data_IF_629227945180
#
_entry.id   IF_629227945180
#
_cell.length_a   1.000
_cell.length_b   1.000
_cell.length_c   1.000
_cell.angle_alpha   90.00
_cell.angle_beta   90.00
_cell.angle_gamma   90.00
#
_symmetry.space_group_name_H-M   'P 1'
#
loop_
_entity.id
_entity.type
_entity.pdbx_description
1 polymer ?
#
# COMPACT_ATOMS: atom_id res chain seq x y z
N UNK A 1 18.44 -36.71 -33.06
CA UNK A 1 19.04 -36.16 -31.33
C UNK A 1 19.50 -35.00 -31.33
N UNK A 2 20.22 -34.50 -31.76
CA UNK A 2 20.45 -33.08 -31.22
C UNK A 2 19.33 -31.66 -31.55
N UNK A 3 18.59 -32.19 -32.22
CA UNK A 3 17.40 -30.88 -31.89
C UNK A 3 16.70 -31.26 -31.04
N UNK A 4 16.16 -32.38 -30.52
CA UNK A 4 16.01 -32.31 -29.07
C UNK A 4 16.51 -31.71 -27.80
N UNK A 5 18.17 -31.41 -28.00
CA UNK A 5 18.91 -30.98 -27.05
C UNK A 5 18.47 -30.10 -27.32
N UNK A 6 18.51 -28.99 -28.37
CA UNK A 6 17.93 -27.36 -28.25
C UNK A 6 16.87 -27.10 -28.19
N UNK A 7 15.67 -27.87 -28.30
CA UNK A 7 14.34 -27.44 -27.93
C UNK A 7 14.57 -27.44 -26.09
N UNK A 8 15.10 -28.80 -25.38
CA UNK A 8 15.26 -28.78 -24.17
C UNK A 8 15.75 -27.70 -23.23
N UNK A 9 17.01 -27.33 -24.02
CA UNK A 9 17.50 -25.75 -23.57
C UNK A 9 16.76 -24.54 -23.96
N UNK A 10 16.38 -24.38 -24.93
CA UNK A 10 15.19 -23.44 -25.24
C UNK A 10 14.17 -23.38 -23.98
N UNK A 11 13.23 -24.47 -24.22
CA UNK A 11 12.55 -24.44 -22.82
C UNK A 11 12.64 -24.19 -21.31
N UNK A 12 14.12 -24.81 -21.04
CA UNK A 12 14.71 -24.43 -19.95
C UNK A 12 14.77 -23.05 -19.40
N UNK A 13 15.27 -22.47 -20.27
CA UNK A 13 15.97 -20.91 -20.73
C UNK A 13 14.75 -19.87 -20.73
N UNK A 14 13.44 -20.68 -21.40
CA UNK A 14 12.07 -19.64 -21.56
C UNK A 14 11.64 -19.75 -19.96
N UNK A 15 11.55 -21.02 -19.09
CA UNK A 15 11.14 -20.88 -17.95
C UNK A 15 11.83 -20.46 -17.10
N UNK A 16 13.34 -20.43 -17.02
CA UNK A 16 14.01 -19.19 -15.90
C UNK A 16 13.34 -18.02 -15.62
N UNK A 17 13.47 -17.54 -17.59
CA UNK A 17 13.21 -16.12 -17.96
C UNK A 17 11.14 -15.72 -17.56
N UNK A 18 10.49 -16.62 -17.64
CA UNK A 18 9.17 -16.69 -17.03
C UNK A 18 9.44 -16.53 -16.15
N UNK A 19 10.11 -17.42 -14.84
CA UNK A 19 10.06 -16.85 -13.36
C UNK A 19 10.45 -16.47 -12.79
N UNK A 20 11.62 -15.25 -13.98
CA UNK A 20 12.22 -14.27 -13.23
C UNK A 20 11.26 -12.63 -13.19
N UNK A 21 10.36 -12.79 -14.76
CA UNK A 21 9.61 -12.24 -14.61
C UNK A 21 8.26 -11.99 -13.65
N UNK A 22 7.91 -13.22 -13.12
CA UNK A 22 7.08 -13.12 -12.23
C UNK A 22 7.28 -12.91 -10.91
N UNK A 23 8.30 -13.30 -10.51
CA UNK A 23 9.45 -12.64 -9.13
C UNK A 23 9.34 -11.03 -9.34
N UNK A 24 9.93 -10.64 -10.51
CA UNK A 24 10.11 -9.27 -10.45
C UNK A 24 8.79 -8.55 -10.17
N UNK A 25 7.57 -8.99 -11.14
CA UNK A 25 5.81 -8.40 -11.32
C UNK A 25 5.74 -8.69 -10.03
N UNK A 26 5.47 -9.76 -8.98
CA UNK A 26 4.75 -10.20 -7.99
C UNK A 26 5.69 -9.44 -6.72
N UNK A 27 5.31 -8.38 -6.14
CA UNK A 27 5.86 -8.21 -4.72
C UNK A 27 6.04 -8.69 -3.25
N UNK A 28 6.67 -10.14 -3.63
CA UNK A 28 6.46 -11.02 -2.30
C UNK A 28 7.25 -10.34 -1.17
N UNK A 29 8.35 -9.73 -1.38
CA UNK A 29 9.51 -9.09 -0.39
C UNK A 29 8.09 -8.10 0.31
N UNK A 30 7.23 -6.97 0.18
CA UNK A 30 5.99 -6.01 0.49
C UNK A 30 4.91 -7.16 1.20
N UNK A 31 4.82 -8.22 0.61
CA UNK A 31 3.79 -9.47 1.24
C UNK A 31 4.00 -9.76 2.37
N UNK A 32 5.29 -9.89 2.26
CA UNK A 32 6.13 -10.93 3.89
C UNK A 32 6.13 -9.45 4.76
N UNK A 33 6.14 -8.08 4.39
CA UNK A 33 6.78 -7.14 5.11
C UNK A 33 5.12 -6.96 5.65
N UNK A 34 4.33 -6.52 5.30
CA UNK A 34 2.47 -6.56 5.76
C UNK A 34 2.56 -7.60 6.58
N UNK A 35 2.69 -9.12 6.18
CA UNK A 35 2.14 -9.78 6.96
C UNK A 35 2.52 -10.44 8.08
N UNK A 36 4.01 -10.07 8.43
CA UNK A 36 4.84 -9.51 9.17
C UNK A 36 4.62 -8.57 10.87
N UNK A 37 3.67 -7.46 10.00
CA UNK A 37 3.37 -6.10 10.50
C UNK A 37 2.21 -6.66 11.01
N UNK A 38 1.12 -7.50 10.80
CA UNK A 38 0.11 -7.97 11.28
C UNK A 38 -0.90 -7.37 10.38
N UNK A 39 -0.65 -6.67 8.88
CA UNK A 39 -1.55 -6.34 7.77
C UNK A 39 -2.18 -7.43 7.24
N UNK A 40 -3.32 -8.18 7.06
CA UNK A 40 -3.71 -8.86 6.26
C UNK A 40 -3.72 -8.70 5.08
N UNK A 41 -2.82 -8.03 3.45
CA UNK A 41 -3.37 -8.00 2.22
C UNK A 41 -2.85 -8.94 1.51
N UNK A 42 -3.71 -9.32 0.61
CA UNK A 42 -3.31 -10.62 -0.67
C UNK A 42 -2.17 -10.09 -1.76
N UNK A 43 -1.55 -11.02 -1.81
CA UNK A 43 -0.64 -10.82 -3.34
C UNK A 43 -1.12 -10.70 -4.27
N UNK A 44 -2.62 -10.51 -4.70
CA UNK A 44 -3.56 -10.40 -5.69
C UNK A 44 -3.94 -9.35 -5.69
N UNK A 45 -4.23 -8.46 -4.29
CA UNK A 45 -4.33 -7.18 -3.91
C UNK A 45 -3.23 -6.11 -4.30
N UNK A 46 -2.09 -6.32 -3.92
CA UNK A 46 -0.96 -5.83 -4.22
C UNK A 46 -0.65 -5.60 -6.05
N UNK A 47 -1.24 -6.94 -6.59
CA UNK A 47 -0.65 -6.97 -7.96
C UNK A 47 -1.88 -5.88 -9.15
N UNK A 48 -3.52 -6.05 -8.46
CA UNK A 48 -4.37 -5.08 -8.53
C UNK A 48 -3.80 -3.60 -8.29
N UNK A 49 -3.21 -3.22 -7.34
CA UNK A 49 -2.57 -1.78 -7.19
C UNK A 49 -1.99 -1.74 -8.20
N UNK A 50 -1.00 -2.42 -8.48
CA UNK A 50 0.09 -2.05 -9.67
C UNK A 50 -1.10 -2.14 -10.92
N UNK A 51 -1.91 -2.48 -11.37
CA UNK A 51 -2.69 -2.42 -12.58
C UNK A 51 -3.20 -1.19 -12.27
N UNK A 52 -4.21 -0.52 -11.45
CA UNK A 52 -4.64 0.28 -11.26
C UNK A 52 -3.94 1.70 -11.04
N UNK A 53 -2.53 1.58 -11.12
CA UNK A 53 -1.37 2.72 -11.28
C UNK A 53 -0.92 2.96 -9.77
N UNK A 54 -1.61 2.50 -8.20
CA UNK A 54 -1.52 2.68 -7.32
C UNK A 54 -0.26 2.15 -6.75
N UNK A 55 0.56 2.58 -6.54
CA UNK A 55 2.32 2.34 -5.65
C UNK A 55 1.58 1.55 -4.23
N UNK A 56 1.85 -0.07 -4.38
CA UNK A 56 1.62 -0.90 -3.50
C UNK A 56 1.91 -0.65 -2.06
N UNK A 57 3.44 -0.58 -2.16
CA UNK A 57 4.40 0.18 -1.28
C UNK A 57 3.65 1.43 -0.40
N UNK A 58 3.27 2.34 -1.08
CA UNK A 58 2.95 3.19 -0.31
C UNK A 58 1.38 2.88 0.50
N UNK A 59 0.91 2.35 0.29
CA UNK A 59 -0.52 1.69 0.94
C UNK A 59 -0.17 0.61 1.99
N UNK A 60 0.56 -0.02 1.50
CA UNK A 60 0.85 -1.37 2.61
C UNK A 60 1.78 -0.84 3.69
N UNK A 61 2.89 0.46 3.45
CA UNK A 61 3.22 1.13 4.40
C UNK A 61 2.80 2.34 5.34
N UNK A 62 1.54 2.85 4.77
CA UNK A 62 0.46 3.63 5.63
C UNK A 62 -0.76 2.80 6.30
N UNK A 63 -0.51 1.41 6.04
CA UNK A 63 -1.99 0.64 6.88
C UNK A 63 -0.59 -0.05 8.05
N UNK A 64 0.39 -0.41 7.80
CA UNK A 64 1.63 -0.81 8.78
C UNK A 64 1.47 0.19 9.94
N UNK A 65 1.36 1.63 9.36
CA UNK A 65 1.63 2.78 10.86
C UNK A 65 0.33 2.84 10.87
N UNK A 66 -0.90 2.65 10.45
CA UNK A 66 -2.24 3.41 10.78
C UNK A 66 -2.21 1.76 12.13
N UNK A 67 -2.13 0.79 11.52
CA UNK A 67 -2.13 -0.71 12.26
C UNK A 67 -1.57 -0.31 13.80
N UNK A 68 -0.04 -0.02 13.57
CA UNK A 68 0.88 0.12 14.77
C UNK A 68 0.04 1.30 15.09
N UNK A 69 -0.41 2.36 14.58
CA UNK A 69 -0.83 3.57 15.65
C UNK A 69 -2.56 3.00 16.39
N UNK A 70 -2.72 2.38 16.02
CA UNK A 70 -3.83 1.30 17.01
C UNK A 70 -4.98 1.87 16.11
N UNK A 71 -5.08 2.23 14.75
CA UNK A 71 -5.89 2.48 13.75
C UNK A 71 -6.59 1.96 12.70
N UNK A 72 -7.66 1.55 12.48
CA UNK A 72 -7.86 0.39 11.27
C UNK A 72 -8.83 1.12 10.47
N UNK A 73 -7.60 1.28 9.33
CA UNK A 73 -8.58 2.30 8.17
C UNK A 73 -8.01 0.79 6.71
N UNK A 74 -9.37 0.92 5.93
CA UNK A 74 -9.05 -0.53 4.76
C UNK A 74 -7.94 0.02 3.95
N UNK A 75 -7.55 -0.94 3.18
CA UNK A 75 -6.70 -0.68 2.05
C UNK A 75 -7.33 0.26 0.83
N UNK A 76 -8.50 -0.04 0.56
CA UNK A 76 -9.25 0.36 -0.25
C UNK A 76 -9.08 1.88 -0.22
N UNK A 77 -10.12 2.23 1.01
CA UNK A 77 -9.81 3.45 1.42
C UNK A 77 -8.77 4.68 1.22
N UNK A 78 -7.65 4.00 1.28
CA UNK A 78 -6.13 4.73 1.31
C UNK A 78 -6.02 5.03 -0.30
N UNK A 79 -6.44 3.93 -1.23
CA UNK A 79 -6.11 3.58 -2.43
C UNK A 79 -7.52 4.57 -3.34
N UNK A 80 -8.40 4.86 -2.99
CA UNK A 80 -9.39 5.81 -3.48
C UNK A 80 -8.80 7.22 -2.90
N UNK A 81 -8.02 7.35 -1.88
CA UNK A 81 -7.66 8.49 -1.74
C UNK A 81 -6.56 8.88 -2.61
N UNK A 82 -5.56 8.40 -2.49
CA UNK A 82 -4.38 8.31 -3.21
C UNK A 82 -4.34 8.58 -4.95
N UNK A 83 -5.75 7.75 -5.38
CA UNK A 83 -6.56 8.12 -6.93
C UNK A 83 -7.12 9.88 -6.64
N UNK A 84 -7.84 10.11 -5.91
CA UNK A 84 -8.16 10.88 -5.88
C UNK A 84 -7.11 12.58 -5.86
N UNK A 85 -5.70 12.07 -6.29
CA UNK A 85 -4.41 12.71 -5.52
C UNK A 85 -4.22 13.49 -4.75
N UNK A 86 -4.88 12.70 -3.22
CA UNK A 86 -4.35 13.08 -1.67
C UNK A 86 -3.32 12.54 -1.26
N UNK A 87 -2.66 13.05 -0.32
CA UNK A 87 -1.58 12.48 0.46
C UNK A 87 -2.32 11.19 1.47
N UNK A 88 -2.27 10.36 1.35
CA UNK A 88 -1.94 9.36 1.85
C UNK A 88 -1.33 9.00 3.56
N UNK A 89 -0.19 9.35 3.49
CA UNK A 89 0.79 9.26 4.83
C UNK A 89 0.32 10.51 5.15
N UNK A 90 0.08 11.54 5.19
CA UNK A 90 -0.40 13.25 5.73
C UNK A 90 -1.91 12.99 6.38
N UNK A 91 -2.94 12.15 5.97
CA UNK A 91 -3.74 11.66 6.03
C UNK A 91 -3.84 10.40 7.44
N UNK A 92 -3.16 9.66 7.70
CA UNK A 92 -2.97 8.42 8.52
C UNK A 92 -1.82 8.94 9.24
N UNK A 93 -1.19 9.72 9.33
CA UNK A 93 -0.21 10.43 10.64
C UNK A 93 -1.56 11.46 11.18
N UNK A 94 -2.15 12.25 10.41
CA UNK A 94 -3.23 13.11 11.60
C UNK A 94 -4.00 12.01 11.81
N UNK A 95 -4.37 11.36 11.76
CA UNK A 95 -5.15 10.50 12.35
C UNK A 95 -4.61 9.67 13.86
N UNK A 96 -3.57 9.03 13.54
CA UNK A 96 -2.32 8.63 14.15
C UNK A 96 -2.58 10.16 15.74
N UNK A 97 -2.03 10.91 15.51
CA UNK A 97 -1.63 12.10 16.21
C UNK A 97 -3.66 12.50 16.81
N UNK A 98 -4.46 12.38 16.06
CA UNK A 98 -5.77 12.71 17.15
C UNK A 98 -6.12 11.08 18.03
N UNK A 99 -5.98 10.00 17.13
CA UNK A 99 -5.95 8.96 18.71
C UNK A 99 -5.27 9.17 19.29
N UNK A 100 -4.01 9.69 19.32
CA UNK A 100 -2.74 9.88 20.68
C UNK A 100 -3.25 11.09 21.59
N UNK A 101 -4.48 12.02 21.07
CA UNK A 101 -5.13 12.83 22.22
C UNK A 101 -6.55 12.51 22.32
N UNK A 102 -6.88 11.60 21.87
CA UNK A 102 -8.62 10.95 22.00
C UNK A 102 -9.35 11.75 21.31
N UNK A 103 -9.02 12.33 19.86
CA UNK A 103 -9.48 13.38 19.48
C UNK A 103 -10.28 12.34 18.40
N UNK A 104 -11.63 12.31 18.16
CA UNK A 104 -12.69 12.00 17.21
C UNK A 104 -12.26 12.54 15.47
N UNK A 105 -11.17 11.67 14.84
CA UNK A 105 -11.32 12.23 13.69
C UNK A 105 -11.00 10.89 12.40
N UNK A 106 -12.31 11.22 11.91
CA UNK A 106 -12.07 9.65 10.76
C UNK A 106 -11.62 10.16 9.51
N UNK A 107 -11.40 8.75 8.85
CA UNK A 107 -10.68 8.41 7.51
C UNK A 107 -11.05 9.76 6.81
N UNK A 108 -12.14 9.88 6.58
CA UNK A 108 -13.06 11.11 5.29
C UNK A 108 -13.07 12.26 5.76
N UNK A 109 -13.06 12.47 6.96
CA UNK A 109 -12.76 14.14 7.57
C UNK A 109 -11.43 14.12 7.19
N UNK A 110 -10.26 13.49 7.61
CA UNK A 110 -9.11 13.40 6.95
C UNK A 110 -8.92 13.72 5.74
N UNK A 111 -9.43 13.10 5.17
CA UNK A 111 -9.01 12.72 3.67
C UNK A 111 -9.79 14.04 3.22
N UNK A 112 -10.66 15.03 3.36
CA UNK A 112 -11.33 16.03 2.95
C UNK A 112 -10.87 17.09 3.28
N UNK A 113 -9.92 17.05 4.60
CA UNK A 113 -9.15 18.21 5.04
C UNK A 113 -8.27 18.00 3.91
N UNK A 114 -7.56 17.27 3.77
CA UNK A 114 -6.13 17.45 2.68
C UNK A 114 -6.54 17.49 1.53
N UNK A 115 -7.73 16.83 0.93
CA UNK A 115 -7.74 17.15 -0.77
C UNK A 115 -8.44 18.82 -0.61
N UNK A 116 -8.63 19.50 0.69
CA UNK A 116 -8.90 21.00 0.61
C UNK A 116 -7.58 21.84 1.02
N UNK A 117 -6.54 21.16 0.89
CA UNK A 117 -4.91 21.54 0.73
C UNK A 117 -4.77 22.30 2.33
N UNK A 118 -5.61 21.84 3.37
CA UNK A 118 -5.26 22.36 4.67
C UNK A 118 -4.14 21.72 5.67
N UNK A 119 -4.26 22.07 6.40
CA UNK A 119 -2.99 21.55 7.54
C UNK A 119 -3.92 20.54 8.47
N UNK A 120 -4.10 19.38 8.25
CA UNK A 120 -4.83 18.88 9.24
C UNK A 120 -4.56 18.30 10.82
N UNK A 121 -3.24 18.42 11.31
CA UNK A 121 -2.98 18.56 12.73
C UNK A 121 -3.62 19.93 13.39
N UNK A 122 -2.89 21.31 12.07
CA UNK A 122 -2.96 22.35 12.82
C UNK A 122 -4.86 22.99 13.15
N UNK A 123 -5.95 22.08 12.69
CA UNK A 123 -7.46 21.87 12.25
C UNK A 123 -7.51 21.70 13.16
N UNK A 124 -7.08 20.21 13.71
CA UNK A 124 -7.49 19.38 14.98
C UNK A 124 -6.89 20.20 16.53
N UNK A 125 -5.93 20.87 16.19
CA UNK A 125 -5.18 20.83 17.49
C UNK A 125 -5.78 22.27 18.21
N UNK A 126 -6.59 21.97 19.65
CA UNK A 126 -7.14 22.64 20.16
C UNK A 126 -6.15 24.18 20.88
N UNK A 127 -4.73 23.82 20.46
CA UNK A 127 -4.09 24.56 21.25
C UNK A 127 -3.50 25.71 20.46
N UNK A 128 -3.99 26.04 19.17
CA UNK A 128 -3.50 26.63 18.99
C UNK A 128 -3.75 28.72 18.72
#
# INVERSE_FOLDING_TARGET
METNIFTLIAFGVATLIAMWVIFYFIPVGLYFTAAMSGVNVSLIQLVFMRWRKVPPTLIVHALIKATKGGIHVSTDELEAHFLAGGNVDKVVDALIYANARAIHLTFREAATMDLGRKDIVAEINPNK
#
